data_IF_083796977030
#
_entry.id   IF_083796977030
#
_cell.length_a   1.000
_cell.length_b   1.000
_cell.length_c   1.000
_cell.angle_alpha   90.00
_cell.angle_beta   90.00
_cell.angle_gamma   90.00
#
_symmetry.space_group_name_H-M   'P 1'
#
loop_
_entity.id
_entity.type
_entity.pdbx_description
1 polymer ?
#
# COMPACT_ATOMS: atom_id res chain seq x y z
N UNK A 1 -21.73 19.47 -4.28
CA UNK A 1 -21.53 19.92 -3.04
C UNK A 1 -19.94 18.91 -3.13
N UNK A 2 -18.91 19.82 -3.32
CA UNK A 2 -17.53 19.33 -3.24
C UNK A 2 -16.98 20.18 -2.57
N UNK A 3 -17.61 20.47 -1.31
CA UNK A 3 -16.49 21.51 -0.61
C UNK A 3 -15.06 20.81 -0.26
N UNK A 4 -13.86 21.16 -0.34
CA UNK A 4 -12.94 20.52 -0.01
C UNK A 4 -13.16 20.49 1.68
N UNK A 5 -13.52 21.41 2.41
CA UNK A 5 -14.22 20.69 4.52
C UNK A 5 -14.70 19.95 4.47
N UNK A 6 -15.25 19.00 3.80
CA UNK A 6 -15.80 17.91 4.07
C UNK A 6 -14.99 16.27 4.18
N UNK A 7 -13.81 16.60 3.49
CA UNK A 7 -13.25 15.58 3.09
C UNK A 7 -11.88 15.30 4.42
N UNK A 8 -12.03 14.10 4.61
CA UNK A 8 -11.38 14.25 6.21
C UNK A 8 -10.40 12.61 6.00
N UNK A 9 -10.18 12.00 5.01
CA UNK A 9 -9.37 10.96 4.53
C UNK A 9 -9.44 11.57 3.37
N UNK A 10 -7.60 11.55 3.04
CA UNK A 10 -6.78 11.61 2.33
C UNK A 10 -6.32 10.15 1.52
N UNK A 11 -6.64 10.05 0.04
CA UNK A 11 -5.93 8.04 -0.40
C UNK A 11 -4.97 8.51 -1.73
N UNK A 12 -3.94 8.59 -1.39
CA UNK A 12 -2.79 8.46 -2.59
C UNK A 12 -2.56 7.36 -3.39
N UNK A 13 -2.57 7.51 -4.34
CA UNK A 13 -2.48 6.17 -5.57
C UNK A 13 -1.01 6.68 -6.28
N UNK A 14 0.03 5.13 -6.56
CA UNK A 14 1.44 5.88 -7.41
C UNK A 14 0.96 5.66 -8.80
N UNK A 15 -0.53 4.92 -9.38
CA UNK A 15 -0.26 4.53 -10.49
C UNK A 15 -1.96 4.66 -11.04
N UNK A 16 -2.26 4.63 -12.20
CA UNK A 16 -3.60 4.59 -13.03
C UNK A 16 -4.18 3.61 -12.29
N UNK A 17 -3.41 2.34 -12.55
CA UNK A 17 -4.02 0.53 -11.85
C UNK A 17 -4.62 0.75 -10.56
N UNK A 18 -3.88 1.41 -9.61
CA UNK A 18 -4.34 1.42 -8.72
C UNK A 18 -5.19 2.82 -8.20
N UNK A 19 -5.09 3.80 -9.01
CA UNK A 19 -6.17 5.04 -9.14
C UNK A 19 -7.82 4.67 -9.74
N UNK A 20 -7.65 3.78 -10.45
CA UNK A 20 -8.95 3.03 -11.03
C UNK A 20 -9.60 2.14 -10.10
N UNK A 21 -8.43 1.08 -9.57
CA UNK A 21 -9.24 0.38 -8.43
C UNK A 21 -9.58 1.20 -7.27
N UNK A 22 -8.83 2.07 -6.74
CA UNK A 22 -9.75 3.41 -5.37
C UNK A 22 -11.37 3.69 -6.01
N UNK A 23 -11.04 4.30 -6.78
CA UNK A 23 -12.52 5.04 -7.71
C UNK A 23 -13.62 4.27 -7.83
N UNK A 24 -13.43 2.43 -8.07
CA UNK A 24 -14.66 1.48 -8.36
C UNK A 24 -14.94 1.15 -6.63
N UNK A 25 -14.07 1.66 -5.60
CA UNK A 25 -14.82 0.82 -4.59
C UNK A 25 -15.88 2.17 -3.59
N UNK A 26 -15.25 3.25 -4.26
CA UNK A 26 -16.52 4.56 -4.01
C UNK A 26 -18.05 3.81 -3.73
N UNK A 27 -18.72 4.33 -3.01
CA UNK A 27 -20.24 3.75 -2.60
C UNK A 27 -20.98 5.45 -3.52
N UNK A 28 -20.39 6.76 -3.35
CA UNK A 28 -20.30 7.56 -3.89
C UNK A 28 -19.62 8.50 -4.71
N UNK A 29 -19.34 8.96 -6.14
CA UNK A 29 -18.66 9.94 -6.56
C UNK A 29 -19.18 11.06 -6.74
N UNK A 30 -18.11 12.09 -5.83
CA UNK A 30 -18.69 13.82 -5.98
C UNK A 30 -18.29 13.92 -7.01
N UNK A 31 -18.70 15.50 -7.44
CA UNK A 31 -18.46 16.47 -8.55
C UNK A 31 -17.08 16.73 -8.03
N UNK A 32 -16.08 16.85 -9.14
CA UNK A 32 -15.02 17.49 -8.79
C UNK A 32 -14.55 18.70 -8.12
N UNK A 33 -13.59 18.98 -7.47
CA UNK A 33 -13.34 19.94 -6.48
C UNK A 33 -13.59 21.48 -7.38
N UNK A 34 -14.32 22.47 -6.98
CA UNK A 34 -14.76 24.11 -7.95
C UNK A 34 -13.24 24.45 -7.90
N UNK A 35 -12.50 24.33 -7.15
CA UNK A 35 -11.15 25.21 -7.30
C UNK A 35 -10.31 24.46 -6.30
N UNK A 36 -8.97 24.22 -6.52
CA UNK A 36 -7.96 23.90 -5.61
C UNK A 36 -6.73 25.23 -5.58
N UNK A 37 -6.05 25.03 -4.79
CA UNK A 37 -4.78 25.88 -4.17
C UNK A 37 -4.47 25.93 -5.28
N UNK A 38 -3.51 27.54 -5.47
CA UNK A 38 -2.78 27.98 -6.60
C UNK A 38 -1.72 27.26 -7.39
N UNK A 39 -1.24 26.07 -6.53
CA UNK A 39 0.24 25.23 -6.70
C UNK A 39 -0.44 24.05 -7.16
N UNK A 40 -1.15 23.36 -6.52
CA UNK A 40 -1.98 22.31 -6.45
C UNK A 40 -2.20 21.71 -8.27
N UNK A 41 -0.98 20.51 -8.28
CA UNK A 41 -1.43 19.75 -9.87
C UNK A 41 -1.77 19.06 -9.69
N UNK A 42 -2.15 18.48 -8.77
CA UNK A 42 -3.09 16.86 -8.56
C UNK A 42 -3.86 16.82 -9.30
N UNK A 43 -4.54 15.75 -9.56
CA UNK A 43 -5.91 15.20 -10.29
C UNK A 43 -6.60 14.90 -9.09
N UNK A 44 -7.99 15.11 -8.78
CA UNK A 44 -8.78 14.69 -7.40
C UNK A 44 -9.47 13.39 -8.19
N UNK A 45 -10.56 13.00 -7.25
CA UNK A 45 -11.57 11.97 -7.18
C UNK A 45 -12.33 12.07 -6.04
N UNK A 46 -13.32 12.69 -5.84
CA UNK A 46 -14.04 12.83 -4.71
C UNK A 46 -15.03 11.81 -4.61
N UNK A 47 -15.20 11.52 -3.54
CA UNK A 47 -16.33 10.62 -2.96
C UNK A 47 -16.77 10.15 -1.81
N UNK A 48 -17.38 9.08 -1.09
CA UNK A 48 -17.63 8.76 0.43
C UNK A 48 -17.33 6.61 -0.05
N UNK A 49 -16.86 6.31 1.02
CA UNK A 49 -16.88 5.13 1.29
C UNK A 49 -17.86 5.08 2.95
N UNK A 50 -18.86 4.47 2.94
CA UNK A 50 -19.16 4.28 4.05
C UNK A 50 -20.37 5.56 4.43
N UNK A 51 -19.28 6.34 5.92
CA UNK A 51 -19.68 7.59 6.64
C UNK A 51 -18.83 8.38 6.02
N UNK A 52 -17.65 8.29 5.35
CA UNK A 52 -16.47 9.10 5.68
C UNK A 52 -16.25 9.74 4.20
N UNK A 53 -15.92 11.09 3.89
CA UNK A 53 -15.85 11.44 2.68
C UNK A 53 -14.03 11.45 2.68
N UNK A 54 -13.59 10.54 1.23
CA UNK A 54 -12.41 10.52 0.50
C UNK A 54 -11.94 11.54 -0.32
N UNK A 55 -10.81 12.15 -0.36
CA UNK A 55 -10.32 12.93 -1.62
C UNK A 55 -9.10 11.90 -1.61
N UNK A 56 -9.25 11.45 -3.26
CA UNK A 56 -7.99 10.50 -3.39
C UNK A 56 -7.61 11.04 -4.82
N UNK A 57 -5.84 11.21 -4.66
CA UNK A 57 -5.08 11.92 -5.62
C UNK A 57 -4.09 10.41 -5.82
N UNK A 58 -3.66 10.78 -7.62
CA UNK A 58 -2.90 10.09 -8.07
C UNK A 58 -1.65 10.44 -8.51
N UNK A 59 -0.51 10.17 -8.43
CA UNK A 59 0.89 10.55 -8.92
C UNK A 59 1.12 11.27 -11.01
N UNK A 60 1.65 12.00 -10.89
CA UNK A 60 1.50 12.64 -12.10
C UNK A 60 1.99 10.91 -13.19
N UNK A 61 1.59 10.96 -14.31
CA UNK A 61 1.45 10.00 -15.30
C UNK A 61 3.52 10.02 -15.96
N UNK A 62 3.64 8.96 -15.29
CA UNK A 62 5.58 8.49 -15.48
C UNK A 62 6.20 8.82 -14.02
N UNK A 63 5.43 9.39 -13.01
CA UNK A 63 6.13 9.59 -12.02
C UNK A 63 5.61 8.68 -11.16
N UNK A 64 6.87 7.72 -10.15
CA UNK A 64 6.46 7.33 -9.02
C UNK A 64 8.17 7.89 -8.12
N UNK A 65 7.81 7.37 -6.67
CA UNK A 65 8.67 7.28 -6.15
C UNK A 65 8.47 8.62 -4.59
N UNK A 66 9.34 8.60 -3.67
CA UNK A 66 9.37 9.28 -2.92
C UNK A 66 8.74 10.62 -2.72
N UNK A 67 9.45 11.15 -3.68
CA UNK A 67 9.56 13.06 -4.18
C UNK A 67 7.84 13.64 -5.00
N UNK A 68 8.08 12.54 -5.60
CA UNK A 68 6.33 12.76 -6.64
C UNK A 68 5.24 12.37 -5.49
N UNK A 69 5.38 11.13 -4.39
CA UNK A 69 4.03 11.05 -3.23
C UNK A 69 4.55 11.96 -2.44
N UNK A 70 5.71 13.03 -2.34
CA UNK A 70 5.64 13.82 -0.87
C UNK A 70 4.77 15.36 -1.91
N UNK A 71 5.34 14.96 -3.03
CA UNK A 71 4.30 16.51 -3.35
C UNK A 71 3.01 17.23 -3.76
N UNK A 72 2.69 15.40 -4.11
CA UNK A 72 1.07 15.01 -4.12
C UNK A 72 0.55 15.21 -2.92
N UNK A 73 0.84 14.65 -1.60
CA UNK A 73 0.75 14.93 -0.46
C UNK A 73 0.38 16.25 -0.04
N UNK A 74 1.29 16.89 -0.01
CA UNK A 74 1.22 17.97 0.33
C UNK A 74 0.29 19.10 -0.26
N UNK A 75 0.39 19.08 -1.73
CA UNK A 75 -1.00 20.12 -2.30
C UNK A 75 -2.20 19.50 -2.03
N UNK A 76 -2.32 17.75 -1.92
CA UNK A 76 -3.30 17.79 -1.28
C UNK A 76 -3.84 18.12 0.08
N UNK A 77 -2.94 18.65 0.91
CA UNK A 77 -3.45 19.41 2.30
C UNK A 77 -3.20 20.80 2.38
N UNK A 78 -2.83 21.60 1.06
CA UNK A 78 -3.05 23.04 0.83
C UNK A 78 -4.52 23.15 0.28
N UNK A 79 -5.28 22.17 -0.56
CA UNK A 79 -6.01 22.25 -1.18
C UNK A 79 -7.14 21.79 -0.17
N UNK A 80 -7.02 20.65 0.61
CA UNK A 80 -7.97 19.94 1.54
C UNK A 80 -7.69 19.87 2.97
N UNK A 81 -7.78 20.61 3.89
CA UNK A 81 -7.47 21.42 5.25
C UNK A 81 -7.95 20.48 6.16
N UNK A 82 -9.22 19.73 5.94
CA UNK A 82 -9.93 18.72 6.91
C UNK A 82 -9.46 17.43 6.59
N UNK A 83 -8.38 17.41 6.04
CA UNK A 83 -7.94 15.95 5.63
C UNK A 83 -7.02 15.57 7.54
N UNK A 84 -7.16 14.37 8.00
CA UNK A 84 -6.51 14.11 8.90
C UNK A 84 -6.38 12.61 9.41
N UNK A 85 -6.21 11.73 8.64
CA UNK A 85 -5.43 10.96 8.09
C UNK A 85 -5.31 10.48 6.52
N UNK A 86 -4.42 9.79 6.54
CA UNK A 86 -3.86 9.21 4.81
C UNK A 86 -4.13 8.47 4.77
N UNK A 87 -4.07 7.31 3.60
CA UNK A 87 -3.82 6.22 3.25
C UNK A 87 -2.75 6.46 1.90
N UNK A 88 -1.95 5.34 2.08
CA UNK A 88 -1.23 4.55 0.64
C UNK A 88 -1.56 3.62 0.56
N UNK A 89 -1.99 3.40 -1.11
CA UNK A 89 -2.35 2.15 -1.13
C UNK A 89 -2.46 2.18 -2.64
N UNK A 90 -1.70 1.01 -2.99
CA UNK A 90 -1.63 0.50 -4.07
C UNK A 90 -0.91 -0.88 -4.26
N UNK A 91 -0.23 -0.97 -5.65
CA UNK A 91 0.73 -2.75 -5.44
C UNK A 91 2.21 -2.76 -4.98
N UNK A 92 2.31 -3.77 -4.56
CA UNK A 92 3.64 -3.60 -4.05
C UNK A 92 4.37 -5.01 -4.50
N UNK A 93 5.59 -5.37 -4.16
CA UNK A 93 6.78 -6.89 -4.28
C UNK A 93 6.50 -7.59 -3.12
N UNK A 94 5.60 -8.55 -2.98
CA UNK A 94 6.01 -9.46 -1.92
C UNK A 94 7.48 -9.54 -1.40
N UNK A 95 7.55 -10.49 -0.52
CA UNK A 95 8.95 -10.75 0.33
C UNK A 95 8.18 -12.49 1.23
N UNK A 96 8.02 -13.42 0.32
CA UNK A 96 7.79 -14.89 1.03
C UNK A 96 9.08 -15.43 1.80
N UNK A 97 8.49 -15.39 2.82
CA UNK A 97 10.20 -16.63 3.64
C UNK A 97 9.25 -18.18 3.24
N UNK A 98 10.32 -19.06 3.78
CA UNK A 98 9.91 -20.51 3.97
C UNK A 98 9.14 -21.10 4.74
N UNK A 99 9.00 -19.81 5.85
CA UNK A 99 8.34 -19.84 6.92
C UNK A 99 7.06 -20.07 7.13
N UNK A 100 6.04 -20.67 7.54
CA UNK A 100 4.73 -21.39 7.03
C UNK A 100 3.73 -19.81 6.92
N UNK A 101 3.67 -19.10 8.02
CA UNK A 101 3.10 -18.23 8.63
C UNK A 101 3.29 -16.66 7.46
N UNK A 102 4.28 -16.56 6.45
CA UNK A 102 4.77 -15.66 5.82
C UNK A 102 4.50 -16.05 4.55
N UNK A 103 3.87 -17.17 3.68
CA UNK A 103 3.48 -17.58 2.42
C UNK A 103 2.75 -16.30 1.58
N UNK A 104 3.45 -15.96 1.32
CA UNK A 104 2.76 -14.31 0.66
C UNK A 104 2.28 -14.82 -0.78
N UNK A 105 1.61 -14.52 -1.02
CA UNK A 105 0.76 -15.20 -2.19
C UNK A 105 0.74 -14.02 -3.39
N UNK A 106 0.74 -13.89 -4.55
CA UNK A 106 0.26 -12.76 -5.77
C UNK A 106 -1.38 -12.82 -5.44
N UNK A 107 -1.81 -10.97 -5.50
CA UNK A 107 -3.47 -11.24 -5.40
C UNK A 107 -3.54 -10.64 -3.47
N UNK A 108 -2.72 -11.10 -2.62
CA UNK A 108 -2.32 -10.82 -1.26
C UNK A 108 -2.15 -9.70 -0.75
N UNK A 109 -3.02 -9.67 0.45
CA UNK A 109 -2.23 -7.44 1.05
C UNK A 109 -1.43 -8.09 1.84
N UNK A 110 -0.89 -6.57 2.14
CA UNK A 110 0.55 -6.26 3.01
C UNK A 110 -0.33 -4.64 3.54
N UNK A 111 0.13 -5.07 5.25
CA UNK A 111 -0.52 -3.68 5.57
C UNK A 111 0.60 -3.53 6.28
N UNK A 112 0.75 -1.95 6.50
CA UNK A 112 1.88 -1.28 6.99
C UNK A 112 1.87 -1.63 8.65
N UNK A 113 2.34 -2.38 9.76
CA UNK A 113 1.58 -2.55 10.90
C UNK A 113 3.29 -2.35 12.15
N UNK A 114 3.37 -1.94 13.10
CA UNK A 114 3.94 -1.57 13.94
C UNK A 114 4.08 -2.54 14.76
N UNK A 115 5.70 -2.97 14.66
CA UNK A 115 6.34 -4.08 15.33
C UNK A 115 7.50 -3.89 15.61
N UNK A 116 8.04 -4.43 17.00
CA UNK A 116 9.28 -4.20 17.30
C UNK A 116 10.09 -3.39 17.46
N UNK A 117 10.02 -1.92 17.47
CA UNK A 117 10.47 -0.79 17.56
C UNK A 117 10.55 -0.02 16.51
N UNK A 118 9.82 -0.54 15.67
CA UNK A 118 9.35 0.17 14.02
C UNK A 118 8.22 0.48 13.56
N UNK A 119 7.93 1.64 12.76
CA UNK A 119 6.65 2.28 12.51
C UNK A 119 5.63 1.40 11.41
N UNK A 120 6.60 0.38 11.06
CA UNK A 120 5.46 -0.44 10.07
C UNK A 120 6.00 -0.32 8.57
N UNK A 121 6.79 1.15 8.94
CA UNK A 121 7.62 0.96 7.41
C UNK A 121 9.35 1.18 7.69
N UNK A 122 10.03 0.75 6.58
CA UNK A 122 11.50 1.05 7.01
C UNK A 122 11.89 1.63 5.31
N UNK A 123 12.99 2.71 5.60
CA UNK A 123 13.40 3.22 4.54
C UNK A 123 14.96 2.57 4.04
N UNK A 124 14.67 1.45 3.20
CA UNK A 124 15.99 0.15 3.26
C UNK A 124 17.30 0.76 2.62
N UNK A 125 17.06 2.09 1.95
CA UNK A 125 17.76 2.84 0.94
C UNK A 125 18.80 4.12 2.08
N UNK A 126 18.00 4.65 3.25
CA UNK A 126 18.45 5.90 3.75
C UNK A 126 19.44 5.54 4.72
N UNK A 127 20.66 6.25 4.92
CA UNK A 127 21.46 5.14 5.48
C UNK A 127 22.81 6.04 5.30
N UNK A 128 24.26 5.05 6.09
CA UNK A 128 25.19 5.66 5.89
C UNK A 128 26.16 4.27 5.18
N UNK A 129 26.78 4.60 3.88
CA UNK A 129 27.91 3.65 3.63
C UNK A 129 29.54 3.81 4.64
N UNK A 130 30.59 3.22 4.94
CA UNK A 130 30.97 2.90 6.02
C UNK A 130 32.01 2.52 5.23
N UNK A 131 33.17 2.85 5.15
CA UNK A 131 34.45 1.90 4.27
C UNK A 131 34.12 0.78 4.94
N UNK A 132 34.60 -0.71 4.60
CA UNK A 132 34.52 -1.60 4.70
C UNK A 132 33.49 -2.30 5.96
N UNK A 133 32.25 -1.50 5.87
CA UNK A 133 30.59 -2.17 6.49
C UNK A 133 30.03 -2.31 6.06
N UNK A 134 28.89 -2.79 5.95
CA UNK A 134 27.50 -3.00 5.26
C UNK A 134 26.98 -1.42 5.43
N UNK A 135 26.09 -1.71 4.64
CA UNK A 135 25.23 -0.71 4.85
C UNK A 135 24.06 0.28 5.71
N UNK A 136 24.35 0.77 6.68
CA UNK A 136 23.75 1.33 7.84
C UNK A 136 22.40 2.12 7.56
N UNK A 137 21.38 1.59 8.03
CA UNK A 137 20.06 2.28 7.73
C UNK A 137 19.93 3.28 9.10
N UNK A 138 19.45 4.79 8.96
CA UNK A 138 19.20 5.33 9.99
C UNK A 138 17.96 6.24 10.59
N UNK A 139 17.51 5.69 9.14
CA UNK A 139 15.86 6.81 9.37
C UNK A 139 15.03 5.83 10.08
N UNK A 140 14.28 6.67 10.60
CA UNK A 140 13.37 6.21 11.53
C UNK A 140 12.08 7.29 10.70
N UNK A 141 10.85 6.24 10.71
CA UNK A 141 9.52 6.53 9.71
C UNK A 141 8.28 6.49 10.98
N UNK A 142 7.37 7.06 11.13
CA UNK A 142 6.15 7.03 12.15
C UNK A 142 5.22 6.06 11.89
N UNK A 143 4.57 5.92 12.61
CA UNK A 143 3.85 5.16 12.58
C UNK A 143 2.25 5.23 12.46
N UNK A 144 1.42 4.38 11.54
CA UNK A 144 0.33 4.87 10.96
C UNK A 144 -0.36 5.69 12.39
N UNK A 145 -1.56 6.85 12.47
CA UNK A 145 -2.78 7.41 13.04
C UNK A 145 -3.43 6.27 14.32
N UNK A 146 -3.51 5.88 15.15
CA UNK A 146 -3.88 5.29 16.23
C UNK A 146 -5.34 4.72 16.13
N UNK A 147 -5.91 5.94 15.18
CA UNK A 147 -7.54 5.34 14.95
C UNK A 147 -7.37 4.59 13.70
N UNK A 148 -6.29 4.54 12.83
CA UNK A 148 -6.03 3.52 11.26
C UNK A 148 -5.68 2.09 12.39
N UNK A 149 -5.26 2.56 13.31
CA UNK A 149 -4.08 1.10 14.26
C UNK A 149 -5.54 0.14 14.42
N UNK A 150 -6.56 1.53 14.95
CA UNK A 150 -6.98 0.58 16.14
C UNK A 150 -8.29 -0.12 14.96
N UNK A 151 -8.64 0.60 14.07
CA UNK A 151 -9.52 0.07 13.06
C UNK A 151 -8.98 -1.51 12.27
N UNK A 152 -7.80 -1.00 11.96
CA UNK A 152 -7.16 -2.49 11.49
C UNK A 152 -7.50 -3.32 12.33
N UNK A 153 -6.61 -3.62 13.93
CA UNK A 153 -6.97 -4.25 14.83
C UNK A 153 -8.18 -4.80 15.06
N UNK A 154 -9.38 -4.28 14.55
CA UNK A 154 -10.89 -4.91 14.58
C UNK A 154 -10.94 -5.17 13.41
N UNK A 155 -10.53 -4.91 12.34
CA UNK A 155 -10.81 -6.26 11.10
C UNK A 155 -9.65 -7.31 11.13
N UNK A 156 -8.50 -7.19 11.82
CA UNK A 156 -8.16 -8.85 12.21
C UNK A 156 -9.17 -9.51 12.97
N UNK A 157 -10.01 -9.19 13.91
CA UNK A 157 -10.53 -9.78 14.81
C UNK A 157 -11.90 -10.45 14.17
N UNK A 158 -12.04 -9.97 12.75
CA UNK A 158 -13.65 -9.90 12.19
C UNK A 158 -13.23 -11.22 10.62
N UNK A 159 -11.58 -10.72 10.49
CA UNK A 159 -11.31 -11.77 9.43
C UNK A 159 -11.02 -12.84 9.81
N UNK A 160 -10.55 -13.02 11.00
CA UNK A 160 -10.04 -14.39 12.26
C UNK A 160 -11.39 -14.97 12.28
N UNK A 161 -12.64 -13.96 12.55
CA UNK A 161 -14.01 -14.48 13.18
C UNK A 161 -14.92 -15.04 11.75
N UNK A 162 -14.76 -14.64 11.14
CA UNK A 162 -15.88 -14.66 9.28
C UNK A 162 -15.25 -14.43 8.12
N UNK A 163 -13.72 -14.94 8.22
CA UNK A 163 -13.22 -14.21 6.50
C UNK A 163 -13.45 -12.71 5.77
N UNK A 164 -12.30 -12.65 4.92
CA UNK A 164 -12.31 -11.31 4.23
C UNK A 164 -13.38 -10.95 3.38
N UNK A 165 -13.99 -11.80 3.07
CA UNK A 165 -14.55 -12.03 1.55
C UNK A 165 -13.95 -11.20 0.76
N UNK A 166 -12.91 -10.74 0.08
CA UNK A 166 -12.88 -9.72 -0.74
C UNK A 166 -12.84 -10.25 -1.97
N UNK A 167 -12.62 -11.17 -2.46
CA UNK A 167 -13.21 -12.09 -3.67
C UNK A 167 -14.04 -11.83 -4.44
N UNK A 168 -15.16 -12.30 -3.31
CA UNK A 168 -16.65 -11.74 -3.67
C UNK A 168 -16.84 -10.39 -3.39
N UNK A 169 -16.41 -9.39 -3.15
CA UNK A 169 -16.36 -8.01 -3.02
C UNK A 169 -16.60 -7.37 -4.73
N UNK A 170 -15.24 -7.91 -5.01
CA UNK A 170 -14.01 -7.37 -6.14
C UNK A 170 -14.91 -8.20 -7.82
N UNK A 171 -15.47 -9.39 -7.27
CA UNK A 171 -16.30 -9.58 -8.66
C UNK A 171 -17.50 -8.99 -8.62
N UNK A 172 -18.17 -8.58 -7.45
CA UNK A 172 -19.22 -7.82 -7.56
C UNK A 172 -19.20 -6.59 -8.13
N UNK A 173 -18.18 -5.95 -8.06
CA UNK A 173 -17.41 -4.48 -8.77
C UNK A 173 -17.25 -4.84 -10.49
N UNK A 174 -16.73 -5.84 -10.43
CA UNK A 174 -16.40 -5.87 -12.01
C UNK A 174 -17.45 -6.47 -12.63
N UNK A 175 -18.68 -7.80 -12.03
CA UNK A 175 -19.57 -7.76 -12.95
C UNK A 175 -20.35 -6.00 -13.32
N UNK A 176 -20.26 -4.76 -12.68
CA UNK A 176 -21.14 -3.66 -12.98
C UNK A 176 -20.02 -3.16 -13.68
N UNK A 177 -19.07 -3.47 -13.70
CA UNK A 177 -17.81 -2.92 -14.60
C UNK A 177 -17.09 -3.75 -15.36
N UNK A 178 -17.86 -4.43 -16.41
CA UNK A 178 -17.47 -5.70 -17.59
C UNK A 178 -16.11 -4.91 -18.21
N UNK A 179 -15.95 -4.16 -18.97
CA UNK A 179 -14.34 -3.16 -18.88
C UNK A 179 -13.15 -3.49 -18.46
N UNK A 180 -13.55 -3.84 -16.95
CA UNK A 180 -12.54 -3.94 -15.79
C UNK A 180 -12.24 -5.45 -15.56
N UNK A 181 -13.28 -6.36 -16.42
CA UNK A 181 -12.47 -7.44 -16.07
C UNK A 181 -11.42 -8.01 -16.75
N UNK A 182 -11.18 -7.44 -17.75
CA UNK A 182 -10.34 -8.05 -18.47
C UNK A 182 -8.88 -7.89 -17.79
N UNK A 183 -8.45 -6.65 -17.13
CA UNK A 183 -7.23 -5.97 -16.09
C UNK A 183 -7.19 -6.29 -15.15
N UNK A 184 -8.29 -6.47 -14.07
CA UNK A 184 -8.58 -6.47 -12.74
C UNK A 184 -9.62 -7.33 -12.23
N UNK A 185 -9.82 -8.42 -13.13
CA UNK A 185 -9.94 -9.98 -12.72
C UNK A 185 -9.22 -10.50 -12.29
N UNK A 186 -8.98 -12.01 -11.42
CA UNK A 186 -7.70 -12.52 -10.79
C UNK A 186 -7.24 -13.30 -11.94
N UNK A 187 -5.85 -13.20 -12.02
CA UNK A 187 -5.61 -14.20 -13.12
C UNK A 187 -5.00 -15.88 -12.81
N UNK A 188 -5.19 -16.71 -13.53
CA UNK A 188 -5.26 -17.92 -13.17
C UNK A 188 -4.36 -18.42 -12.23
N UNK A 189 -4.48 -19.14 -11.26
CA UNK A 189 -3.71 -19.74 -10.33
C UNK A 189 -2.41 -20.19 -10.71
N UNK A 190 -2.34 -21.05 -11.70
CA UNK A 190 -0.83 -21.38 -12.10
C UNK A 190 -0.09 -20.19 -12.90
N UNK A 191 -0.05 -18.59 -12.58
CA UNK A 191 0.59 -17.59 -13.03
C UNK A 191 0.45 -17.08 -11.81
N UNK A 192 0.77 -17.57 -10.94
CA UNK A 192 1.70 -17.26 -9.03
C UNK A 192 2.37 -18.33 -9.10
N UNK A 193 3.76 -17.57 -9.98
CA UNK A 193 4.63 -18.48 -9.79
C UNK A 193 5.98 -17.93 -8.86
N UNK A 194 6.34 -18.75 -7.69
CA UNK A 194 7.21 -17.99 -7.30
C UNK A 194 8.50 -18.95 -7.30
N UNK A 195 9.62 -17.84 -8.32
CA UNK A 195 11.13 -18.38 -8.65
C UNK A 195 12.12 -18.49 -7.54
N UNK A 196 12.85 -19.85 -7.21
CA UNK A 196 14.11 -19.81 -6.42
C UNK A 196 14.80 -18.32 -6.64
N UNK A 197 15.29 -18.03 -5.67
CA UNK A 197 16.19 -16.94 -5.20
C UNK A 197 17.54 -16.56 -6.27
N UNK A 198 18.40 -17.59 -6.79
CA UNK A 198 19.08 -18.22 -7.45
C UNK A 198 18.74 -17.79 -9.49
N UNK A 199 17.68 -18.19 -9.64
CA UNK A 199 17.19 -17.94 -10.67
C UNK A 199 16.89 -16.80 -11.07
N UNK A 200 17.54 -16.02 -12.29
CA UNK A 200 17.78 -14.77 -12.71
C UNK A 200 16.37 -14.82 -14.16
N UNK A 201 15.40 -14.13 -14.02
CA UNK A 201 15.29 -13.55 -15.42
C UNK A 201 15.89 -13.49 -16.61
N UNK A 202 15.37 -14.08 -17.43
CA UNK A 202 16.13 -13.91 -19.08
C UNK A 202 15.29 -13.36 -19.88
N UNK A 203 14.87 -12.73 -20.67
CA UNK A 203 14.27 -12.20 -22.07
C UNK A 203 13.58 -12.98 -22.82
N UNK A 204 14.94 -13.48 -23.10
CA UNK A 204 14.83 -14.76 -24.25
C UNK A 204 14.09 -16.11 -23.94
N UNK A 205 13.61 -16.59 -22.19
CA UNK A 205 13.06 -17.55 -22.09
C UNK A 205 11.50 -17.80 -22.12
N UNK A 206 11.00 -18.38 -22.90
CA UNK A 206 9.50 -19.01 -22.93
C UNK A 206 9.17 -19.44 -21.90
N UNK A 207 7.59 -19.02 -21.60
CA UNK A 207 6.95 -19.94 -20.87
C UNK A 207 7.12 -21.21 -20.77
N UNK A 208 7.45 -21.86 -21.45
CA UNK A 208 7.77 -23.67 -21.80
C UNK A 208 9.35 -23.88 -21.39
N UNK A 209 10.11 -23.34 -21.07
CA UNK A 209 11.07 -22.88 -21.03
C UNK A 209 11.23 -22.98 -19.31
N UNK A 210 10.42 -22.40 -18.45
CA UNK A 210 10.55 -22.54 -17.33
C UNK A 210 9.94 -23.89 -16.53
N UNK A 211 11.16 -24.72 -16.05
CA UNK A 211 11.27 -26.01 -15.26
C UNK A 211 10.88 -25.56 -14.13
N UNK A 212 9.67 -26.96 -13.29
CA UNK A 212 9.49 -26.85 -11.79
C UNK A 212 10.57 -26.67 -10.96
N UNK A 213 12.15 -27.22 -11.55
CA UNK A 213 13.10 -27.04 -10.32
C UNK A 213 13.13 -25.93 -10.59
N UNK A 214 13.31 -24.29 -11.06
CA UNK A 214 13.59 -23.31 -11.30
C UNK A 214 12.20 -22.46 -9.94
N UNK A 215 11.41 -23.13 -9.69
CA UNK A 215 10.56 -23.09 -8.88
C UNK A 215 10.39 -23.08 -6.95
N UNK A 216 10.07 -22.47 -6.52
CA UNK A 216 10.15 -22.54 -4.94
C UNK A 216 9.26 -23.82 -4.95
N UNK A 217 8.98 -25.32 -4.31
CA UNK A 217 8.28 -26.47 -4.52
C UNK A 217 6.77 -25.89 -3.87
N UNK A 218 5.81 -26.92 -4.76
CA UNK A 218 4.64 -26.60 -3.88
C UNK A 218 4.19 -26.00 -2.67
N UNK A 219 3.58 -25.00 -2.58
CA UNK A 219 3.27 -24.31 -1.18
C UNK A 219 1.88 -24.94 -1.22
N UNK A 220 1.54 -25.19 0.42
CA UNK A 220 0.24 -26.10 0.52
C UNK A 220 -0.95 -25.52 0.01
N UNK A 221 -2.11 -25.91 -0.52
CA UNK A 221 -3.23 -25.66 -1.30
C UNK A 221 -3.68 -24.18 -0.54
N UNK A 222 -4.51 -23.33 -0.36
CA UNK A 222 -4.99 -22.97 0.80
C UNK A 222 -6.77 -23.42 0.38
N UNK A 223 -7.22 -23.50 1.49
CA UNK A 223 -8.58 -24.35 1.85
C UNK A 223 -9.81 -23.33 1.94
N UNK A 224 -10.79 -23.77 1.86
CA UNK A 224 -12.17 -23.25 2.22
C UNK A 224 -12.05 -22.16 3.66
N UNK A 225 -11.18 -22.52 4.49
CA UNK A 225 -11.09 -22.46 5.85
C UNK A 225 -9.47 -20.90 6.00
N UNK A 226 -9.01 -21.17 4.74
CA UNK A 226 -8.27 -19.42 4.21
C UNK A 226 -8.69 -18.76 3.87
N UNK A 227 -8.59 -17.57 4.49
CA UNK A 227 -8.63 -16.58 3.36
C UNK A 227 -7.50 -16.43 2.04
N UNK A 228 -8.35 -16.23 1.15
CA UNK A 228 -7.58 -15.85 -0.41
C UNK A 228 -8.60 -14.91 -1.20
N UNK A 229 -8.01 -13.89 -1.02
CA UNK A 229 -7.10 -13.16 -0.80
C UNK A 229 -6.51 -13.21 0.47
N UNK A 230 -5.07 -13.34 1.15
CA UNK A 230 -4.96 -13.41 2.60
C UNK A 230 -4.35 -11.84 3.01
N UNK A 231 -4.77 -11.61 4.36
CA UNK A 231 -3.61 -10.41 4.76
C UNK A 231 -2.92 -10.18 5.16
N UNK A 232 -1.40 -10.12 5.61
CA UNK A 232 -0.41 -10.56 6.10
C UNK A 232 -0.50 -8.72 6.39
N UNK A 233 0.36 -9.00 7.97
CA UNK A 233 0.57 -7.20 8.71
C UNK A 233 2.32 -7.38 9.66
N UNK A 234 2.64 -6.03 9.06
CA UNK A 234 3.93 -6.23 9.48
C UNK A 234 4.97 -5.27 8.47
N UNK A 235 6.38 -5.01 8.35
CA UNK A 235 7.30 -4.18 7.96
C UNK A 235 6.97 -4.13 6.32
N UNK A 236 6.71 -2.98 5.24
CA UNK A 236 6.84 -2.60 4.06
C UNK A 236 8.41 -1.73 4.06
N UNK A 237 9.18 -2.49 3.26
CA UNK A 237 10.36 -1.77 2.73
C UNK A 237 9.91 -0.80 1.86
N UNK A 238 10.59 0.31 2.06
CA UNK A 238 10.68 1.66 0.74
C UNK A 238 11.83 1.98 0.67
N UNK A 239 11.99 2.47 -0.81
CA UNK A 239 13.01 2.99 -1.15
C UNK A 239 12.48 4.21 -2.34
N UNK A 240 13.71 4.53 -2.97
CA UNK A 240 13.38 5.45 -4.46
C UNK A 240 14.19 4.16 -5.39
N UNK A 241 14.83 2.99 -5.11
CA UNK A 241 15.35 2.26 -6.31
C UNK A 241 14.07 0.87 -6.10
N UNK A 242 13.38 0.67 -7.16
CA UNK A 242 12.84 -0.62 -7.31
C UNK A 242 13.83 -2.21 -7.09
N UNK A 243 13.10 -2.85 -6.17
CA UNK A 243 13.44 -4.42 -5.93
C UNK A 243 13.36 -5.04 -7.07
N UNK A 244 14.29 -5.55 -7.62
CA UNK A 244 14.72 -7.31 -8.53
C UNK A 244 15.42 -8.00 -8.08
N UNK A 245 16.23 -7.93 -7.15
CA UNK A 245 16.95 -8.80 -6.26
C UNK A 245 16.62 -9.82 -5.24
N UNK A 246 16.46 -10.96 -6.09
CA UNK A 246 15.67 -12.20 -4.73
C UNK A 246 16.66 -12.45 -3.82
N UNK A 247 17.87 -12.23 -4.39
CA UNK A 247 18.91 -12.27 -3.16
C UNK A 247 19.03 -11.34 -1.62
N UNK A 248 18.45 -10.10 -1.77
CA UNK A 248 18.46 -8.83 -1.59
C UNK A 248 17.24 -8.84 -1.09
N UNK A 249 16.39 -9.08 -1.36
CA UNK A 249 15.22 -9.48 -0.98
C UNK A 249 14.48 -10.27 0.60
N UNK A 250 15.21 -11.80 0.00
CA UNK A 250 15.21 -12.58 1.16
C UNK A 250 16.37 -12.18 2.09
N UNK A 251 17.35 -11.89 2.02
CA UNK A 251 18.23 -10.72 3.19
C UNK A 251 17.62 -9.97 4.07
N UNK A 252 16.75 -9.22 3.29
CA UNK A 252 16.25 -8.35 4.10
C UNK A 252 14.64 -8.63 4.95
N UNK A 253 14.07 -9.80 4.04
CA UNK A 253 12.51 -10.46 4.77
C UNK A 253 13.26 -11.08 6.15
N UNK A 254 13.92 -12.03 5.83
CA UNK A 254 15.00 -12.83 7.05
C UNK A 254 15.62 -11.91 8.05
N UNK A 255 16.40 -11.15 7.83
CA UNK A 255 17.08 -9.70 8.94
C UNK A 255 16.11 -9.16 9.48
N UNK A 256 15.28 -8.58 8.85
CA UNK A 256 14.36 -6.86 9.39
C UNK A 256 13.30 -7.54 9.30
N UNK A 257 12.60 -8.49 8.96
CA UNK A 257 11.04 -8.86 8.60
C UNK A 257 10.02 -8.60 7.79
N UNK A 258 11.08 -8.13 6.60
CA UNK A 258 10.04 -7.04 5.46
C UNK A 258 9.38 -8.44 5.27
N UNK A 259 7.76 -7.99 4.63
CA UNK A 259 6.95 -8.56 3.56
C UNK A 259 6.75 -8.13 2.46
N UNK A 260 6.60 -6.91 2.38
CA UNK A 260 6.98 -6.20 0.98
C UNK A 260 7.85 -5.30 0.69
N UNK A 261 7.55 -5.00 -0.54
CA UNK A 261 8.75 -4.11 -1.31
C UNK A 261 8.07 -2.81 -2.09
N UNK A 262 8.35 -1.45 -1.67
CA UNK A 262 7.51 -0.51 -2.53
C UNK A 262 8.28 0.79 -2.60
N UNK A 263 7.66 1.77 -3.36
CA UNK A 263 8.24 2.96 -3.61
C UNK A 263 8.12 4.07 -3.16
N UNK A 264 6.84 4.68 -2.24
CA UNK A 264 6.58 5.97 -2.05
C UNK A 264 6.09 6.28 -0.63
N UNK A 265 6.20 4.71 0.02
CA UNK A 265 5.48 5.58 1.51
C UNK A 265 6.50 6.18 2.53
N UNK A 266 8.18 5.86 2.29
CA UNK A 266 9.06 6.48 2.98
C UNK A 266 8.91 8.66 3.07
N UNK A 267 8.45 8.32 1.97
CA UNK A 267 8.15 9.98 1.86
C UNK A 267 7.10 10.41 2.66
N UNK A 268 6.11 9.54 3.10
CA UNK A 268 4.66 9.91 3.27
C UNK A 268 4.78 10.39 4.82
N UNK A 269 5.69 9.07 5.60
CA UNK A 269 5.04 8.63 6.75
C UNK A 269 5.07 10.11 7.84
N UNK A 270 6.20 10.68 7.63
CA UNK A 270 6.93 11.68 8.32
C UNK A 270 5.79 12.90 8.64
N UNK A 271 5.26 13.11 7.07
CA UNK A 271 4.47 14.36 7.04
C UNK A 271 3.00 14.36 6.40
N UNK A 272 3.06 13.22 6.20
CA UNK A 272 1.28 12.55 5.62
C UNK A 272 0.86 10.89 6.41
N UNK A 273 0.60 11.48 7.62
CA UNK A 273 0.63 10.00 8.93
C UNK A 273 -0.64 9.32 7.67
N UNK A 274 -0.09 8.05 7.46
CA UNK A 274 -0.81 7.20 6.97
C UNK A 274 -0.65 5.84 6.67
N UNK A 275 -1.44 4.73 7.10
CA UNK A 275 -1.67 3.73 6.81
C UNK A 275 -1.16 3.17 5.30
N UNK A 276 0.04 2.08 4.96
CA UNK A 276 0.36 1.35 3.32
C UNK A 276 -0.34 0.33 3.82
N UNK A 277 -0.87 0.07 2.38
CA UNK A 277 -1.79 -1.18 2.04
C UNK A 277 -1.45 -1.53 0.68
N UNK A 278 -0.75 -2.23 0.43
CA UNK A 278 -0.41 -2.60 -0.74
C UNK A 278 -0.43 -4.55 -1.45
N UNK A 279 -1.25 -4.67 -2.42
CA UNK A 279 -1.55 -5.55 -3.13
C UNK A 279 -0.13 -6.17 -3.70
N UNK A 280 -0.46 -7.26 -3.62
CA UNK A 280 0.97 -7.80 -3.82
C UNK A 280 0.67 -8.50 -5.97
N UNK A 281 1.74 -7.81 -6.69
CA UNK A 281 1.79 -8.35 -7.81
C UNK A 281 2.83 -9.26 -8.27
N UNK A 282 4.24 -8.58 -7.89
CA UNK A 282 5.08 -9.47 -7.78
C UNK A 282 6.01 -9.94 -6.44
N UNK A 283 6.82 -10.61 -6.95
CA UNK A 283 8.20 -11.10 -6.00
C UNK A 283 9.07 -10.35 -5.09
N UNK A 284 9.22 -9.12 -5.88
CA UNK A 284 10.50 -8.53 -6.22
C UNK A 284 11.89 -8.88 -6.55
N UNK A 285 11.27 -9.91 -7.13
CA UNK A 285 12.94 -10.25 -7.93
C UNK A 285 12.79 -9.98 -9.41
N UNK A 286 13.57 -10.73 -10.19
CA UNK A 286 13.82 -10.01 -12.09
C UNK A 286 12.07 -10.41 -12.67
N UNK A 287 11.48 -11.97 -12.07
CA UNK A 287 10.23 -11.65 -12.97
C UNK A 287 9.06 -11.76 -12.55
N UNK A 288 9.20 -9.97 -12.82
CA UNK A 288 7.78 -9.10 -13.09
C UNK A 288 6.73 -9.44 -13.64
N UNK A 289 5.44 -9.46 -12.75
CA UNK A 289 4.37 -10.43 -13.18
C UNK A 289 3.15 -8.91 -13.19
N UNK A 290 3.21 -8.16 -14.58
CA UNK A 290 2.52 -7.23 -15.19
C UNK A 290 1.02 -7.60 -14.85
N UNK A 291 0.31 -9.31 -15.01
CA UNK A 291 -0.83 -9.06 -15.29
C UNK A 291 -1.59 -9.41 -13.86
N UNK A 292 -0.82 -9.39 -12.89
CA UNK A 292 -1.24 -9.28 -11.29
C UNK A 292 -1.40 -7.88 -10.60
N UNK A 293 -1.04 -7.19 -11.61
CA UNK A 293 -1.28 -5.71 -11.09
C UNK A 293 -2.57 -4.86 -10.62
N UNK A 294 -3.25 -5.34 -12.16
CA UNK A 294 -4.94 -4.71 -11.98
C UNK A 294 -5.38 -5.61 -10.45
N UNK A 295 -5.42 -7.00 -10.18
CA UNK A 295 -6.14 -8.22 -9.44
C UNK A 295 -5.45 -6.82 -8.21
N UNK A 296 -4.63 -7.40 -8.06
CA UNK A 296 -3.33 -6.67 -6.54
C UNK A 296 -3.71 -5.38 -6.41
N UNK A 297 -4.08 -4.57 -6.81
CA UNK A 297 -4.84 -3.19 -6.87
C UNK A 297 -6.53 -3.29 -6.31
N UNK A 298 -6.87 -4.41 -7.18
CA UNK A 298 -8.19 -4.67 -6.29
C UNK A 298 -8.14 -4.82 -5.11
N UNK A 299 -7.77 -5.85 -4.79
CA UNK A 299 -7.47 -5.99 -3.09
C UNK A 299 -6.81 -5.30 -2.15
N UNK A 300 -6.25 -4.43 -2.17
CA UNK A 300 -5.44 -3.53 -1.75
C UNK A 300 -6.49 -2.43 -1.71
N UNK A 301 -7.23 -1.97 -2.61
CA UNK A 301 -8.36 -0.69 -2.48
C UNK A 301 -9.47 -1.94 -1.93
N UNK A 302 -9.40 -2.35 -1.95
CA UNK A 302 -11.01 -3.49 -1.07
C UNK A 302 -10.75 -3.77 0.73
N UNK A 303 -9.30 -3.86 0.88
CA UNK A 303 -8.40 -3.88 2.18
C UNK A 303 -8.87 -2.14 2.80
N UNK A 304 -8.39 -1.13 2.13
CA UNK A 304 -8.46 0.15 2.12
C UNK A 304 -10.30 0.84 2.49
N UNK A 305 -11.24 0.24 1.63
CA UNK A 305 -12.67 0.63 1.75
C UNK A 305 -12.88 -0.48 2.84
N UNK A 306 -12.25 -1.52 3.68
CA UNK A 306 -12.87 -2.25 4.95
C UNK A 306 -12.47 -1.02 5.82
N UNK A 307 -11.07 -0.72 5.88
CA UNK A 307 -10.68 0.20 6.74
C UNK A 307 -11.55 1.84 7.09
N UNK A 308 -11.42 2.11 5.93
CA UNK A 308 -12.02 3.36 6.43
C UNK A 308 -13.97 3.29 6.55
N UNK A 309 -14.50 2.12 5.73
CA UNK A 309 -15.74 1.79 7.15
C UNK A 309 -15.88 1.82 8.27
N UNK A 310 -14.61 1.27 8.81
CA UNK A 310 -14.48 0.18 10.23
C UNK A 310 -14.08 2.11 11.16
N UNK A 311 -13.88 2.83 10.52
CA UNK A 311 -13.55 4.02 10.87
C UNK A 311 -14.84 4.91 12.07
N UNK A 312 -14.63 4.84 13.38
CA UNK A 312 -15.40 5.91 13.90
C UNK A 312 -15.56 7.06 13.34
N UNK A 313 -16.60 8.12 12.92
CA UNK A 313 -16.89 8.85 12.52
C UNK A 313 -15.90 10.07 13.78
N UNK A 314 -16.58 9.89 15.34
CA UNK A 314 -16.00 10.89 16.28
C UNK A 314 -14.75 10.36 16.58
N UNK A 315 -14.20 9.45 16.41
CA UNK A 315 -12.67 9.22 16.38
C UNK A 315 -11.80 10.00 15.65
N UNK A 316 -12.31 9.62 14.46
CA UNK A 316 -11.84 10.61 13.01
C UNK A 316 -11.69 12.41 13.21
N UNK A 317 -12.87 12.76 13.74
CA UNK A 317 -13.03 13.71 14.05
C UNK A 317 -12.61 14.50 15.07
N UNK A 318 -12.24 14.11 15.79
CA UNK A 318 -11.15 14.65 17.51
C UNK A 318 -9.72 14.55 16.87
N UNK A 319 -9.23 13.63 16.05
CA UNK A 319 -7.96 14.02 15.14
C UNK A 319 -7.41 15.24 14.83
N UNK A 320 -6.30 15.75 14.92
CA UNK A 320 -6.07 16.87 14.72
C UNK A 320 -5.91 16.67 13.02
N UNK A 321 -6.59 18.14 12.07
CA UNK A 321 -5.95 17.61 10.94
C UNK A 321 -4.51 17.69 10.49
N UNK A 322 -4.23 17.01 9.56
CA UNK A 322 -2.77 16.92 9.26
C UNK A 322 -1.97 18.27 9.26
N UNK A 323 -2.65 19.10 8.46
CA UNK A 323 -1.67 20.67 8.58
C UNK A 323 -1.61 20.55 9.83
N UNK A 324 -2.23 20.91 10.74
CA UNK A 324 -2.30 21.77 11.99
C UNK A 324 -1.25 20.65 12.80
N UNK A 325 -0.83 19.15 12.55
CA UNK A 325 -0.17 18.75 13.38
C UNK A 325 1.18 18.22 12.97
N UNK A 326 1.44 18.90 11.40
CA UNK A 326 2.25 19.46 10.96
C UNK A 326 3.25 20.82 11.48
N UNK A 327 2.30 21.49 11.44
CA UNK A 327 2.95 22.99 12.10
C UNK A 327 3.27 22.76 13.66
N UNK A 328 2.60 22.09 14.68
CA UNK A 328 3.09 21.78 16.29
C UNK A 328 4.59 21.43 16.37
N UNK A 329 4.76 20.14 15.08
CA UNK A 329 6.10 19.28 15.02
C UNK A 329 7.42 20.39 14.91
N UNK A 330 7.14 21.57 14.36
CA UNK A 330 8.01 22.50 14.03
C UNK A 330 8.49 23.31 14.68
N UNK A 331 7.54 23.82 16.02
CA UNK A 331 7.65 24.53 17.20
C UNK A 331 8.30 23.50 18.56
N UNK A 332 7.94 22.56 18.45
CA UNK A 332 8.68 21.50 19.40
C UNK A 332 9.86 21.26 19.23
N UNK A 333 10.50 21.71 18.10
CA UNK A 333 12.26 21.46 17.85
C UNK A 333 12.69 22.49 18.50
N UNK A 334 12.23 23.71 18.55
CA UNK A 334 12.97 24.82 18.46
C UNK A 334 13.15 24.69 20.44
N UNK A 335 12.24 24.38 21.60
CA UNK A 335 12.43 24.17 22.50
C UNK A 335 13.28 23.10 22.98
N UNK A 336 13.63 22.30 22.52
CA UNK A 336 14.93 21.82 22.74
C UNK A 336 16.32 22.13 22.57
N UNK A 337 16.36 23.34 22.20
CA UNK A 337 18.11 23.86 21.92
C UNK A 337 17.88 25.21 22.90
N UNK A 338 17.99 24.76 24.72
CA UNK A 338 18.07 25.60 25.11
C UNK A 338 18.81 25.39 26.39
#
# INVERSE_FOLDING_TARGET
>A
MSDPEFYTIGWICALVTEYVAAQVFLDEKHDPPESVSAHDNNEYTLGRMGRHNVVIAVLPDGEYGLSPATAVARDMLHSFKNVRVGLMVGIGGGAPTTDFDRDIRLGDIVVSSPSDGRGGVLQYDFGKTIQNQEFQTTGFLNQPPEVLRAAVNGLKAEFEQEGNNFERVINKVLENKPRLRLKYGRPPSETDRLFRSDVVYDPNCRAEDIKPEMLVPPRNERTELDDDPAVFYGLIASANRLMKDAVVRDKLAREEGVLCFEMEAAGLMNHFPCLVIRGICDYSDSHKNKDWQGYAAMTAAAYAKAVVCRLQQNRLENQKTIAEAIVISKWGSEVAAV
#
